data_IF_177240031445
#
_entry.id   IF_177240031445
#
_cell.length_a   1.000
_cell.length_b   1.000
_cell.length_c   1.000
_cell.angle_alpha   90.00
_cell.angle_beta   90.00
_cell.angle_gamma   90.00
#
_symmetry.space_group_name_H-M   'P 1'
#
loop_
_entity.id
_entity.type
_entity.pdbx_description
1 polymer ?
#
# COMPACT_ATOMS: atom_id res chain seq x y z
N UNK A 1 24.62 -11.24 12.90
CA UNK A 1 24.95 -10.33 11.83
C UNK A 1 23.97 -9.45 12.02
N UNK A 2 24.37 -7.91 11.82
CA UNK A 2 23.49 -6.67 11.51
C UNK A 2 23.04 -6.62 10.36
N UNK A 3 21.72 -6.63 10.47
CA UNK A 3 20.86 -6.78 8.99
C UNK A 3 20.00 -5.56 8.87
N UNK A 4 20.11 -4.33 9.31
CA UNK A 4 19.96 -3.33 9.51
C UNK A 4 20.24 -2.25 8.52
N UNK A 5 19.41 -1.50 7.94
CA UNK A 5 18.97 -0.99 6.54
C UNK A 5 18.58 0.85 7.25
N UNK A 6 18.50 1.69 6.21
CA UNK A 6 17.81 2.54 6.57
C UNK A 6 17.44 3.12 5.15
N UNK A 7 16.02 3.47 5.49
CA UNK A 7 15.31 4.14 4.02
C UNK A 7 14.85 5.35 4.41
N UNK A 8 14.66 6.67 3.79
CA UNK A 8 13.98 7.78 3.84
C UNK A 8 13.99 7.51 5.20
N UNK A 9 15.46 7.77 5.99
CA UNK A 9 15.57 8.42 7.27
C UNK A 9 14.82 7.20 8.40
N UNK A 10 14.16 6.07 8.11
CA UNK A 10 13.66 5.46 9.09
C UNK A 10 14.53 4.09 9.09
N UNK A 11 15.15 3.85 10.46
CA UNK A 11 15.43 2.59 10.99
C UNK A 11 14.62 1.09 10.19
N UNK A 12 14.98 0.60 9.29
CA UNK A 12 14.24 -1.00 9.50
C UNK A 12 15.50 -2.28 10.25
N UNK A 13 14.72 -3.00 10.84
CA UNK A 13 15.41 -4.21 11.24
C UNK A 13 16.22 -4.80 10.36
N UNK A 14 15.77 -5.13 8.82
CA UNK A 14 16.41 -5.71 7.92
C UNK A 14 16.08 -5.22 6.44
N UNK A 15 16.47 -5.39 5.53
CA UNK A 15 15.87 -4.85 3.77
C UNK A 15 14.39 -5.61 3.73
N UNK A 16 14.22 -7.03 4.00
CA UNK A 16 13.24 -7.23 3.98
C UNK A 16 11.67 -6.64 3.73
N UNK A 17 10.61 -6.16 3.08
CA UNK A 17 9.37 -5.73 2.86
C UNK A 17 8.20 -6.01 1.53
N UNK A 18 7.31 -6.02 2.28
CA UNK A 18 6.33 -6.57 0.85
C UNK A 18 6.53 -5.66 -0.17
N UNK A 19 5.88 -5.39 -1.14
CA UNK A 19 5.39 -5.53 -2.25
C UNK A 19 4.11 -4.77 -1.98
N UNK A 20 3.59 -3.34 -2.61
CA UNK A 20 2.38 -2.33 -2.37
C UNK A 20 1.40 -3.32 -3.25
N UNK A 21 0.20 -3.33 -2.97
CA UNK A 21 -0.60 -4.47 -4.01
C UNK A 21 -0.85 -5.44 -3.61
N UNK A 22 0.26 -6.58 -3.11
CA UNK A 22 0.49 -7.77 -3.35
C UNK A 22 -0.11 -8.12 -1.74
N UNK A 23 0.16 -7.89 -0.76
CA UNK A 23 0.06 -8.38 0.05
C UNK A 23 -0.98 -7.77 1.16
N UNK A 24 -2.00 -7.22 0.72
CA UNK A 24 -3.20 -5.83 0.84
C UNK A 24 -2.41 -5.34 2.49
N UNK A 25 -2.75 -5.26 3.91
CA UNK A 25 -2.54 -5.08 4.84
C UNK A 25 -2.13 -6.03 5.85
N UNK A 26 -1.68 -6.88 5.06
CA UNK A 26 -1.31 -7.97 6.05
C UNK A 26 -1.44 -9.15 6.45
N UNK A 27 -3.52 -8.82 6.99
CA UNK A 27 -4.05 -9.53 7.89
C UNK A 27 -4.20 -10.83 7.73
N UNK A 28 -4.63 -11.22 5.99
CA UNK A 28 -4.67 -12.41 5.44
C UNK A 28 -3.23 -13.35 5.40
N UNK A 29 -1.56 -12.63 4.88
CA UNK A 29 -0.99 -13.31 4.97
C UNK A 29 -0.09 -13.31 6.33
N UNK A 30 -0.82 -12.85 7.21
CA UNK A 30 -0.25 -12.63 8.66
C UNK A 30 -0.56 -13.99 9.57
N UNK A 31 -1.82 -14.49 8.66
CA UNK A 31 -1.90 -16.14 9.42
C UNK A 31 -0.67 -17.28 8.46
N UNK A 32 0.07 -17.02 7.40
CA UNK A 32 0.84 -17.72 6.52
C UNK A 32 2.27 -17.55 6.92
N UNK A 33 2.56 -16.23 7.31
CA UNK A 33 3.87 -15.82 7.53
C UNK A 33 3.56 -14.81 9.08
N UNK A 34 4.89 -15.23 9.87
CA UNK A 34 5.57 -14.46 10.45
C UNK A 34 5.78 -12.79 10.08
N UNK A 35 4.82 -11.47 10.75
CA UNK A 35 4.89 -10.74 10.56
C UNK A 35 6.05 -9.62 10.92
N UNK A 36 6.50 -10.00 12.09
CA UNK A 36 7.09 -9.54 12.67
C UNK A 36 9.04 -9.88 12.49
N UNK A 37 8.92 -10.91 11.08
CA UNK A 37 10.02 -11.02 10.70
C UNK A 37 10.37 -9.91 9.91
N UNK A 38 9.33 -9.63 9.25
CA UNK A 38 9.73 -8.51 8.30
C UNK A 38 10.39 -7.01 8.66
N UNK A 39 11.28 -6.65 7.70
CA UNK A 39 11.56 -4.82 7.88
C UNK A 39 10.75 -4.33 8.02
N UNK A 40 9.69 -3.89 6.88
CA UNK A 40 8.23 -3.23 6.91
C UNK A 40 6.95 -4.30 6.13
N UNK A 41 6.37 -3.73 6.69
CA UNK A 41 4.97 -3.89 5.31
C UNK A 41 4.43 -2.76 5.14
N UNK A 42 4.42 -2.98 3.29
CA UNK A 42 3.87 -2.06 2.21
C UNK A 42 2.97 -2.19 2.04
N UNK A 43 1.59 -1.07 2.21
CA UNK A 43 0.01 -1.97 2.22
C UNK A 43 -0.06 -1.67 0.99
N UNK A 44 -1.59 -2.11 0.56
CA UNK A 44 -2.71 -1.98 -0.26
C UNK A 44 -2.54 -0.49 -0.63
N UNK A 45 -2.77 0.06 -2.01
CA UNK A 45 -2.88 1.50 -2.43
C UNK A 45 -4.40 1.95 -1.29
N UNK A 46 -3.85 2.97 -0.37
CA UNK A 46 -5.33 3.72 0.05
C UNK A 46 -5.53 4.79 -0.51
N UNK A 47 -6.70 4.82 -0.57
CA UNK A 47 -7.10 6.26 -1.26
C UNK A 47 -8.03 7.00 -0.14
N UNK A 48 -8.98 8.48 -0.66
CA UNK A 48 -9.01 9.30 0.25
C UNK A 48 -10.83 8.42 0.69
N UNK A 49 -11.35 7.78 -0.44
CA UNK A 49 -12.54 7.26 -0.32
C UNK A 49 -12.63 6.05 -0.41
N UNK A 50 -13.33 4.75 0.02
CA UNK A 50 -13.34 3.00 -0.55
C UNK A 50 -13.54 3.35 -2.24
N UNK A 51 -12.76 2.16 -2.77
CA UNK A 51 -12.63 2.19 -4.14
C UNK A 51 -13.13 0.57 -3.99
N UNK A 52 -14.34 0.35 -4.83
CA UNK A 52 -14.76 -1.21 -5.47
C UNK A 52 -13.67 -2.08 -6.13
N UNK A 53 -12.74 -1.14 -6.97
CA UNK A 53 -12.09 -1.89 -7.92
C UNK A 53 -12.98 -1.96 -9.40
N UNK A 54 -12.52 -2.59 -10.32
CA UNK A 54 -13.25 -3.03 -11.04
C UNK A 54 -14.39 -3.97 -11.36
N UNK A 55 -15.38 -4.01 -11.78
CA UNK A 55 -16.28 -5.47 -11.73
C UNK A 55 -15.72 -6.37 -12.14
N UNK A 56 -16.44 -7.45 -11.94
CA UNK A 56 -15.88 -8.69 -12.03
C UNK A 56 -16.66 -9.31 -13.52
N UNK A 57 -16.06 -10.58 -14.03
CA UNK A 57 -14.48 -11.19 -13.89
C UNK A 57 -13.37 -10.15 -13.69
N UNK A 58 -12.38 -10.26 -12.85
CA UNK A 58 -11.34 -9.23 -12.91
C UNK A 58 -9.81 -9.82 -12.93
N UNK A 59 -10.20 -10.66 -12.59
CA UNK A 59 -8.96 -12.28 -12.51
C UNK A 59 -9.21 -13.24 -13.47
N UNK A 60 -8.15 -13.39 -13.75
CA UNK A 60 -8.28 -14.87 -15.09
C UNK A 60 -6.87 -15.85 -15.09
N UNK A 61 -7.41 -17.10 -15.23
CA UNK A 61 -5.57 -18.12 -15.44
C UNK A 61 -5.36 -17.63 -16.77
N UNK A 62 -3.99 -18.09 -17.22
CA UNK A 62 -3.65 -18.50 -18.62
C UNK A 62 -2.79 -19.55 -18.12
N UNK A 63 -1.85 -19.81 -19.41
CA UNK A 63 -0.93 -20.97 -19.44
C UNK A 63 0.81 -20.05 -18.62
N UNK A 64 0.65 -20.64 -17.40
CA UNK A 64 2.05 -20.24 -16.70
C UNK A 64 1.74 -18.82 -15.71
N UNK A 65 0.46 -18.50 -15.72
CA UNK A 65 0.68 -17.31 -14.69
C UNK A 65 -1.44 -17.11 -14.46
N UNK A 66 -1.25 -15.53 -14.32
CA UNK A 66 -2.34 -15.37 -13.93
C UNK A 66 -2.21 -13.80 -14.50
N UNK A 67 -3.64 -13.03 -15.14
CA UNK A 67 -3.89 -11.70 -15.24
C UNK A 67 -4.98 -11.32 -14.75
N UNK A 68 -4.74 -9.95 -14.09
CA UNK A 68 -5.78 -9.27 -13.36
C UNK A 68 -6.03 -7.93 -13.84
N UNK A 69 -7.37 -7.70 -13.13
CA UNK A 69 -7.34 -5.61 -13.74
C UNK A 69 -8.70 -5.54 -12.22
N UNK A 70 -7.38 -5.53 -11.17
CA UNK A 70 -8.65 -5.18 -10.07
C UNK A 70 -9.05 -4.00 -10.09
N UNK A 71 -8.21 -2.84 -10.18
CA UNK A 71 -8.39 -1.90 -10.09
C UNK A 71 -8.52 -1.19 -8.82
N UNK A 72 -7.07 -1.51 -7.92
CA UNK A 72 -6.90 -0.60 -7.11
C UNK A 72 -8.09 -1.05 -5.90
N UNK A 73 -8.72 -1.91 -6.15
CA UNK A 73 -9.93 -1.93 -4.58
C UNK A 73 -9.26 -2.16 -2.92
N UNK A 74 -9.49 -1.14 -2.29
CA UNK A 74 -9.50 -0.74 -1.20
C UNK A 74 -10.79 -0.20 -0.27
N UNK A 75 -10.44 -0.07 0.88
CA UNK A 75 -11.42 -0.03 1.89
C UNK A 75 -11.68 1.54 2.46
N UNK A 76 -10.40 2.07 2.20
CA UNK A 76 -10.25 3.64 2.46
C UNK A 76 -9.55 4.15 3.13
N UNK A 77 -9.22 5.64 3.82
CA UNK A 77 -8.03 5.33 4.47
C UNK A 77 -8.76 5.76 6.11
N UNK A 78 -10.04 6.13 6.09
CA UNK A 78 -10.64 5.74 7.01
C UNK A 78 -10.86 4.12 8.03
N UNK A 79 -11.13 3.32 7.29
CA UNK A 79 -11.28 2.05 7.44
C UNK A 79 -9.91 1.65 7.64
N UNK A 80 -8.95 1.87 6.91
CA UNK A 80 -7.34 1.56 7.42
C UNK A 80 -6.88 2.13 8.27
N UNK A 81 -7.02 3.45 8.69
CA UNK A 81 -6.67 4.05 10.32
C UNK A 81 -6.97 3.05 11.64
N UNK A 82 -8.80 2.58 11.44
CA UNK A 82 -9.28 2.22 12.77
C UNK A 82 -8.97 0.71 12.62
N UNK A 83 -8.64 0.08 11.68
CA UNK A 83 -8.64 -1.34 11.59
C UNK A 83 -7.08 -1.95 11.31
N UNK A 84 -6.74 -1.26 10.52
CA UNK A 84 -5.22 -2.19 9.40
C UNK A 84 -4.16 -1.60 10.37
N UNK A 85 -4.26 -0.45 10.71
CA UNK A 85 -3.16 0.52 11.44
C UNK A 85 -2.82 -0.54 13.25
N UNK A 86 -4.14 -0.46 13.50
CA UNK A 86 -4.01 -1.01 14.92
C UNK A 86 -3.78 -2.58 15.08
N UNK A 87 -4.06 -3.29 13.98
CA UNK A 87 -3.69 -4.75 13.79
C UNK A 87 -1.95 -4.44 13.37
N UNK A 88 -1.48 -3.83 12.28
CA UNK A 88 -0.47 -4.01 11.64
C UNK A 88 0.73 -3.58 13.44
N UNK A 89 0.19 -2.11 14.21
CA UNK A 89 1.19 -2.12 15.28
C UNK A 89 1.18 -2.96 16.40
N UNK A 90 0.25 -4.22 16.38
CA UNK A 90 0.42 -5.99 16.97
C UNK A 90 2.15 -5.93 17.04
N UNK A 91 2.22 -5.69 15.95
CA UNK A 91 4.04 -6.35 15.05
C UNK A 91 5.13 -5.66 15.24
N UNK A 92 6.33 -6.21 15.64
CA UNK A 92 7.55 -5.61 15.20
C UNK A 92 8.02 -5.62 13.98
N UNK A 93 6.98 -4.72 13.26
CA UNK A 93 7.30 -4.31 11.79
C UNK A 93 7.07 -2.51 11.15
N UNK A 94 7.85 -2.33 10.28
CA UNK A 94 7.27 -0.86 9.31
C UNK A 94 6.04 -0.73 9.38
N UNK A 95 5.71 0.30 9.29
CA UNK A 95 4.04 0.18 8.32
C UNK A 95 4.56 1.37 7.43
N UNK A 96 4.53 0.64 5.86
CA UNK A 96 4.89 1.83 5.04
C UNK A 96 3.32 2.28 3.99
N UNK A 97 2.44 3.12 4.01
CA UNK A 97 1.61 3.27 3.46
C UNK A 97 1.76 3.93 2.26
N UNK A 98 0.76 2.72 1.01
CA UNK A 98 1.11 2.95 -0.08
C UNK A 98 -0.19 4.20 -0.62
N UNK A 99 0.00 5.44 -0.79
CA UNK A 99 -0.85 6.31 -0.96
C UNK A 99 -1.52 6.26 -2.64
N UNK A 100 -2.77 6.48 -2.94
CA UNK A 100 -3.04 6.47 -4.61
C UNK A 100 -4.00 7.73 -4.35
N UNK A 101 -4.70 8.14 -5.54
CA UNK A 101 -5.42 9.30 -5.80
C UNK A 101 -5.54 9.09 -7.05
N UNK A 102 -6.82 9.69 -7.67
CA UNK A 102 -7.33 10.34 -9.10
C UNK A 102 -6.69 11.30 -9.32
N UNK A 103 -6.72 12.44 -8.38
CA UNK A 103 -6.33 13.67 -8.76
C UNK A 103 -4.90 14.02 -7.28
N UNK A 104 -4.76 15.15 -7.78
CA UNK A 104 -3.72 15.63 -6.80
C UNK A 104 -4.20 15.80 -5.41
N UNK A 105 -5.31 16.48 -5.11
CA UNK A 105 -6.09 16.41 -4.16
C UNK A 105 -6.91 15.51 -3.35
N UNK A 106 -6.89 14.32 -4.19
CA UNK A 106 -6.87 13.09 -3.22
C UNK A 106 -6.03 12.39 -2.70
N UNK A 107 -3.97 12.80 -3.37
CA UNK A 107 -2.97 12.48 -2.57
C UNK A 107 -3.09 13.08 -1.00
N UNK A 108 -3.24 14.57 -1.42
CA UNK A 108 -3.18 15.45 -0.16
C UNK A 108 -4.10 15.44 1.14
N UNK A 109 -5.19 14.82 0.78
CA UNK A 109 -6.42 14.68 1.59
C UNK A 109 -6.14 13.17 2.28
N UNK A 110 -5.50 12.68 1.56
CA UNK A 110 -5.09 10.83 2.38
C UNK A 110 -3.58 11.12 2.61
N UNK A 111 -2.86 11.74 2.82
CA UNK A 111 -1.82 12.48 3.03
C UNK A 111 -1.86 13.34 4.51
N UNK A 112 -2.63 14.29 4.42
CA UNK A 112 -3.47 14.78 5.57
C UNK A 112 -3.85 14.54 6.41
N UNK A 113 -4.80 13.47 6.37
CA UNK A 113 -5.54 12.18 7.60
C UNK A 113 -4.57 11.26 8.08
N UNK A 114 -3.35 11.10 6.97
CA UNK A 114 -2.45 10.02 7.79
C UNK A 114 -1.39 10.80 8.63
N UNK A 115 -1.21 12.39 8.81
CA UNK A 115 -0.49 13.11 9.51
C UNK A 115 -0.06 12.70 11.11
N UNK A 116 -1.59 12.29 11.75
CA UNK A 116 -1.73 11.52 12.79
C UNK A 116 -1.87 10.07 12.80
N UNK A 117 -1.41 9.50 12.21
CA UNK A 117 -1.55 8.45 12.30
C UNK A 117 -0.11 7.02 12.56
N UNK A 118 -0.56 6.66 13.55
CA UNK A 118 0.94 5.34 13.76
C UNK A 118 1.31 5.05 12.79
N UNK A 119 1.68 5.53 11.71
CA UNK A 119 2.68 4.69 10.38
C UNK A 119 4.15 5.35 10.10
N UNK A 120 4.87 4.95 9.68
CA UNK A 120 6.16 5.24 9.85
C UNK A 120 6.49 5.78 8.63
N UNK A 121 6.09 5.24 7.07
CA UNK A 121 6.30 6.01 6.07
C UNK A 121 5.26 5.85 5.41
N UNK A 122 5.56 7.50 4.31
CA UNK A 122 4.28 6.90 2.88
C UNK A 122 4.80 6.53 1.31
N UNK A 123 4.41 5.75 0.89
CA UNK A 123 4.71 5.48 -0.78
C UNK A 123 4.15 5.55 -1.68
N UNK A 124 4.25 7.28 -2.45
CA UNK A 124 3.57 7.42 -3.27
C UNK A 124 3.29 7.01 -4.54
N UNK A 125 1.93 6.54 -5.11
CA UNK A 125 1.73 5.45 -6.13
C UNK A 125 1.70 6.72 -7.06
N UNK A 126 2.73 6.61 -7.89
CA UNK A 126 2.75 7.31 -9.27
C UNK A 126 2.92 6.30 -10.24
N UNK A 127 2.86 5.08 -10.14
CA UNK A 127 3.07 4.22 -11.10
C UNK A 127 2.20 3.14 -11.53
N UNK A 128 0.98 3.04 -10.72
CA UNK A 128 -0.22 2.11 -11.53
C UNK A 128 -0.59 2.18 -12.43
N UNK A 129 -0.78 1.12 -13.61
CA UNK A 129 -1.20 1.21 -14.70
C UNK A 129 -2.64 1.09 -14.77
N UNK A 130 -3.39 0.02 -14.20
CA UNK A 130 -4.62 -0.02 -13.84
C UNK A 130 -6.36 0.74 -13.30
N UNK A 131 -5.70 1.98 -13.58
CA UNK A 131 -6.46 2.94 -13.04
C UNK A 131 -6.46 3.94 -14.58
N UNK A 132 -7.74 4.64 -14.62
CA UNK A 132 -7.94 5.52 -16.06
C UNK A 132 -7.21 6.76 -15.38
N UNK A 133 -7.66 7.33 -14.30
CA UNK A 133 -7.38 8.84 -13.63
C UNK A 133 -5.92 8.35 -12.76
N UNK A 134 -5.39 8.89 -12.64
CA UNK A 134 -4.12 8.83 -11.51
C UNK A 134 -3.01 8.25 -11.47
N UNK A 135 -2.39 7.34 -10.73
CA UNK A 135 -1.12 6.59 -10.86
C UNK A 135 -0.03 6.94 -12.01
N UNK A 136 0.04 6.04 -13.06
CA UNK A 136 0.97 6.70 -13.71
C UNK A 136 1.08 7.16 -15.10
N UNK A 137 0.10 8.05 -14.76
CA UNK A 137 -0.52 9.67 -15.47
C UNK A 137 0.53 10.52 -14.82
N UNK A 138 0.40 10.61 -13.31
CA UNK A 138 0.97 11.78 -12.58
C UNK A 138 2.46 11.22 -12.77
N UNK A 139 2.90 9.91 -12.43
CA UNK A 139 4.41 9.54 -13.12
C UNK A 139 5.30 10.06 -14.43
N UNK A 140 4.37 9.90 -15.03
CA UNK A 140 5.38 10.44 -16.36
C UNK A 140 5.24 12.18 -16.90
N UNK A 141 4.84 12.68 -16.35
CA UNK A 141 4.39 14.28 -16.06
C UNK A 141 5.81 14.91 -15.28
N UNK A 142 6.67 15.22 -15.57
CA UNK A 142 7.09 15.85 -14.27
C UNK A 142 7.08 16.97 -13.49
N UNK A 143 5.61 17.52 -14.18
CA UNK A 143 5.54 18.99 -13.60
C UNK A 143 4.14 18.66 -12.62
N UNK A 144 3.50 17.38 -12.63
CA UNK A 144 2.56 16.68 -11.46
C UNK A 144 2.97 16.49 -10.17
#
# INVERSE_FOLDING_TARGET
>A
MNTKVTLAGVELKNPVMTCSGTFGSGMEYGEMIDLDRLGAVVTKGIANVPWPGNPTPRVTEVYGGMLNAIGLQGPGVDVFMKRDVPFLRQHDTKIIVNVCGKSESDYVDVVERLADADVDMLEINISCPNVKEGGIAFGQDPKC
#
